data_IF_865526784863
#
_entry.id   IF_865526784863
#
_cell.length_a   1.000
_cell.length_b   1.000
_cell.length_c   1.000
_cell.angle_alpha   90.00
_cell.angle_beta   90.00
_cell.angle_gamma   90.00
#
_symmetry.space_group_name_H-M   'P 1'
#
loop_
_entity.id
_entity.type
_entity.pdbx_description
1 polymer ?
#
# COMPACT_ATOMS: atom_id res chain seq x y z
N UNK A 1 19.58 5.03 -73.65
CA UNK A 1 18.97 6.12 -72.45
C UNK A 1 17.93 6.04 -72.23
N UNK A 2 16.69 4.97 -72.67
CA UNK A 2 15.46 5.08 -71.72
C UNK A 2 15.82 3.88 -70.08
N UNK A 3 16.69 2.87 -70.02
CA UNK A 3 16.90 2.51 -68.90
C UNK A 3 16.96 3.75 -67.81
N UNK A 4 18.11 3.82 -67.78
CA UNK A 4 18.14 4.76 -67.14
C UNK A 4 17.32 5.59 -66.25
N UNK A 5 16.85 6.45 -66.96
CA UNK A 5 15.40 7.12 -66.45
C UNK A 5 14.13 6.35 -65.59
N UNK A 6 14.18 5.08 -66.14
CA UNK A 6 13.37 4.09 -65.56
C UNK A 6 13.98 3.44 -64.23
N UNK A 7 15.31 3.69 -64.13
CA UNK A 7 16.01 3.19 -62.47
C UNK A 7 15.60 4.32 -61.80
N UNK A 8 16.08 5.56 -61.91
CA UNK A 8 16.08 6.82 -61.58
C UNK A 8 13.99 6.38 -60.90
N UNK A 9 13.50 6.74 -61.54
CA UNK A 9 11.78 6.66 -61.39
C UNK A 9 11.56 5.66 -60.68
N UNK A 10 11.83 4.75 -60.32
CA UNK A 10 11.99 3.24 -59.41
C UNK A 10 12.68 4.00 -58.01
N UNK A 11 14.00 4.48 -58.44
CA UNK A 11 14.38 4.86 -56.97
C UNK A 11 13.50 6.40 -56.22
N UNK A 12 13.49 7.15 -56.89
CA UNK A 12 12.22 8.12 -56.27
C UNK A 12 11.17 7.55 -55.85
N UNK A 13 10.20 6.81 -56.60
CA UNK A 13 8.90 6.15 -55.83
C UNK A 13 9.61 5.26 -54.54
N UNK A 14 10.49 4.58 -54.33
CA UNK A 14 11.15 3.92 -53.21
C UNK A 14 11.50 5.02 -52.11
N UNK A 15 11.85 5.73 -52.38
CA UNK A 15 12.47 6.97 -51.37
C UNK A 15 11.00 7.41 -51.18
N UNK A 16 10.53 7.81 -51.83
CA UNK A 16 8.77 8.21 -51.74
C UNK A 16 8.32 7.50 -50.75
N UNK A 17 8.18 5.96 -50.67
CA UNK A 17 7.49 4.82 -50.18
C UNK A 17 8.07 4.60 -48.61
N UNK A 18 9.20 4.90 -48.46
CA UNK A 18 10.24 4.92 -47.32
C UNK A 18 9.96 6.07 -46.37
N UNK A 19 9.93 7.17 -47.25
CA UNK A 19 9.63 8.94 -46.43
C UNK A 19 7.81 8.19 -46.03
N UNK A 20 7.26 8.19 -46.78
CA UNK A 20 5.47 7.58 -45.78
C UNK A 20 6.00 6.64 -44.87
N UNK A 21 6.26 5.54 -44.66
CA UNK A 21 6.42 4.72 -43.33
C UNK A 21 7.00 4.92 -42.60
N UNK A 22 7.97 6.14 -42.74
CA UNK A 22 9.14 6.65 -41.36
C UNK A 22 7.61 7.63 -41.04
N UNK A 23 6.99 8.42 -41.78
CA UNK A 23 5.59 9.21 -41.59
C UNK A 23 4.91 8.62 -40.62
N UNK A 24 4.29 7.42 -40.91
CA UNK A 24 3.28 6.78 -40.24
C UNK A 24 3.96 6.27 -38.90
N UNK A 25 5.55 6.14 -38.98
CA UNK A 25 5.94 5.51 -37.20
C UNK A 25 6.17 6.84 -36.59
N UNK A 26 6.77 7.80 -37.41
CA UNK A 26 6.62 8.86 -36.19
C UNK A 26 5.05 9.18 -36.16
N UNK A 27 4.02 9.33 -36.27
CA UNK A 27 2.46 9.06 -35.99
C UNK A 27 2.48 8.36 -35.20
N UNK A 28 2.89 7.16 -35.21
CA UNK A 28 2.50 6.24 -33.68
C UNK A 28 3.09 6.47 -32.80
N UNK A 29 4.48 7.02 -32.81
CA UNK A 29 5.94 7.24 -31.99
C UNK A 29 4.58 8.31 -31.19
N UNK A 30 4.50 9.23 -31.72
CA UNK A 30 3.57 10.54 -31.40
C UNK A 30 2.33 9.94 -30.04
N UNK A 31 1.35 9.18 -30.53
CA UNK A 31 0.15 8.57 -29.84
C UNK A 31 1.39 8.05 -28.84
N UNK A 32 2.08 7.02 -28.60
CA UNK A 32 2.73 6.41 -27.64
C UNK A 32 3.17 6.90 -26.41
N UNK A 33 3.91 8.15 -26.85
CA UNK A 33 4.68 9.50 -25.61
C UNK A 33 3.20 10.36 -25.26
N UNK A 34 1.95 10.39 -25.48
CA UNK A 34 1.08 11.14 -25.30
C UNK A 34 0.35 10.31 -24.17
N UNK A 35 0.21 8.47 -24.51
CA UNK A 35 -0.14 8.06 -23.83
C UNK A 35 0.40 7.48 -22.26
N UNK A 36 2.20 7.39 -22.83
CA UNK A 36 2.94 7.65 -21.19
C UNK A 36 2.94 8.69 -20.43
N UNK A 37 2.57 9.90 -20.95
CA UNK A 37 2.28 11.06 -20.25
C UNK A 37 1.23 10.93 -19.60
N UNK A 38 0.31 10.37 -19.90
CA UNK A 38 -1.11 10.05 -18.98
C UNK A 38 -0.89 9.44 -18.51
N UNK A 39 -0.04 8.27 -18.48
CA UNK A 39 0.21 7.44 -17.17
C UNK A 39 1.16 7.74 -16.28
N UNK A 40 1.88 8.35 -16.65
CA UNK A 40 2.85 8.98 -15.39
C UNK A 40 1.63 9.76 -14.44
N UNK A 41 1.09 11.14 -15.24
CA UNK A 41 0.09 12.03 -14.44
C UNK A 41 -1.05 10.84 -13.28
N UNK A 42 -1.81 9.70 -14.10
CA UNK A 42 -2.20 8.49 -13.45
C UNK A 42 -1.53 8.19 -11.93
N UNK A 43 -0.25 7.93 -12.15
CA UNK A 43 0.76 7.09 -11.18
C UNK A 43 1.11 8.38 -9.92
N UNK A 44 1.04 9.78 -10.60
CA UNK A 44 1.46 10.49 -9.78
C UNK A 44 0.03 11.04 -8.39
N UNK A 45 -0.94 10.99 -9.20
CA UNK A 45 -2.17 11.31 -8.65
C UNK A 45 -2.41 10.00 -7.82
N UNK A 46 -2.61 8.76 -8.40
CA UNK A 46 -2.49 7.93 -7.01
C UNK A 46 -1.71 8.16 -6.09
N UNK A 47 -0.03 8.20 -5.86
CA UNK A 47 1.22 8.22 -5.10
C UNK A 47 0.00 9.08 -3.97
N UNK A 48 -0.39 10.51 -4.24
CA UNK A 48 -0.68 11.55 -3.81
C UNK A 48 -1.87 11.27 -2.81
N UNK A 49 -3.06 10.40 -3.20
CA UNK A 49 -3.51 10.07 -2.93
C UNK A 49 -3.76 8.71 -1.41
N UNK A 50 -2.60 8.06 -2.03
CA UNK A 50 -1.91 6.75 -0.60
C UNK A 50 -1.15 7.71 0.13
N UNK A 51 -0.65 8.93 -0.13
CA UNK A 51 -0.09 9.64 1.06
C UNK A 51 -0.96 10.16 1.70
N UNK A 52 -1.95 10.90 1.15
CA UNK A 52 -2.94 11.88 2.12
C UNK A 52 -3.69 10.26 2.78
N UNK A 53 -3.92 9.12 2.60
CA UNK A 53 -4.14 8.15 2.89
C UNK A 53 -3.79 7.49 4.64
N UNK A 54 -2.50 7.44 3.91
CA UNK A 54 -1.15 7.12 5.05
C UNK A 54 -0.93 8.02 6.10
N UNK A 55 -1.16 9.74 6.42
CA UNK A 55 -1.31 10.42 6.41
C UNK A 55 -2.35 10.66 7.65
N UNK A 56 -3.53 10.20 7.39
CA UNK A 56 -5.00 10.10 7.73
C UNK A 56 -4.92 8.99 8.68
N UNK A 57 -4.26 7.73 8.43
CA UNK A 57 -3.97 6.49 9.33
C UNK A 57 -3.13 6.42 10.30
N UNK A 58 -2.08 7.07 9.99
CA UNK A 58 -0.42 6.88 10.66
C UNK A 58 -0.47 7.30 11.91
N UNK A 59 -1.12 9.23 12.05
CA UNK A 59 -1.47 9.48 13.31
C UNK A 59 -2.23 9.18 14.56
N UNK A 60 -3.50 8.01 14.00
CA UNK A 60 -4.47 8.13 14.43
C UNK A 60 -4.16 6.21 15.05
N UNK A 61 -3.59 5.93 14.13
CA UNK A 61 -3.44 3.87 14.21
C UNK A 61 -1.90 3.52 15.38
N UNK A 62 -0.54 4.65 14.78
CA UNK A 62 0.42 3.98 15.14
C UNK A 62 0.30 5.24 16.90
N UNK A 63 -0.27 6.01 16.94
CA UNK A 63 -0.61 6.62 18.42
C UNK A 63 -1.82 5.02 19.39
N UNK A 64 -2.13 4.91 18.86
CA UNK A 64 -3.15 3.59 19.47
C UNK A 64 -2.09 2.40 19.97
N UNK A 65 -1.11 1.88 18.59
CA UNK A 65 -0.44 0.97 18.88
C UNK A 65 0.88 0.83 20.06
N UNK A 66 1.39 2.32 19.97
CA UNK A 66 1.98 2.81 21.15
C UNK A 66 1.77 2.82 22.14
N UNK A 67 0.78 3.41 22.95
CA UNK A 67 0.18 3.40 23.72
C UNK A 67 0.12 2.41 24.86
N UNK A 68 0.87 2.33 26.20
CA UNK A 68 1.23 1.59 26.97
C UNK A 68 -0.57 1.55 27.39
N UNK A 69 -1.07 0.31 27.99
CA UNK A 69 -2.07 0.22 28.68
C UNK A 69 -1.79 -0.45 29.91
N UNK A 70 -2.84 0.16 31.03
CA UNK A 70 -2.74 -0.75 32.26
C UNK A 70 -3.34 -1.68 32.22
N UNK A 71 -3.48 -2.14 33.53
CA UNK A 71 -4.62 -3.09 34.03
C UNK A 71 -5.54 -3.09 33.61
N UNK A 72 -6.25 -1.54 33.97
CA UNK A 72 -7.41 -1.64 34.13
C UNK A 72 -8.04 -1.27 32.92
N UNK A 73 -7.39 -0.99 31.71
CA UNK A 73 -7.27 -0.39 30.15
C UNK A 73 -7.82 -1.89 29.59
N UNK A 74 -6.82 -3.14 29.63
CA UNK A 74 -6.76 -4.38 29.76
C UNK A 74 -7.93 -5.16 30.15
N UNK A 75 -7.97 -4.61 31.30
CA UNK A 75 -9.34 -5.66 31.56
C UNK A 75 -10.92 -5.00 31.44
N UNK A 76 -10.49 -4.25 31.01
CA UNK A 76 -12.09 -3.30 30.02
C UNK A 76 -11.98 -3.79 28.94
N UNK A 77 -10.58 -4.00 28.15
CA UNK A 77 -10.73 -3.92 26.38
C UNK A 77 -10.96 -5.92 26.09
N UNK A 78 -10.88 -6.46 27.43
CA UNK A 78 -11.06 -8.08 26.93
C UNK A 78 -12.15 -8.47 27.94
N UNK A 79 -13.20 -7.36 28.29
CA UNK A 79 -14.36 -8.20 29.19
C UNK A 79 -13.85 -9.10 30.24
N UNK A 80 -13.03 -8.67 30.95
CA UNK A 80 -12.42 -9.91 31.94
C UNK A 80 -12.51 -9.23 33.71
N UNK A 81 -13.07 -9.82 34.46
CA UNK A 81 -12.41 -9.40 35.63
C UNK A 81 -11.16 -10.04 36.01
N UNK A 82 -11.05 -8.72 37.68
CA UNK A 82 -9.24 -8.67 37.90
C UNK A 82 -8.88 -10.12 38.29
N UNK A 83 -9.33 -11.26 39.29
CA UNK A 83 -9.07 -12.34 39.46
C UNK A 83 -8.83 -13.16 38.22
N UNK A 84 -9.99 -12.71 36.40
CA UNK A 84 -9.29 -13.74 35.34
C UNK A 84 -8.44 -12.83 34.78
N UNK A 85 -7.85 -11.80 35.21
CA UNK A 85 -6.70 -11.09 34.83
C UNK A 85 -5.69 -11.96 35.27
N UNK A 86 -5.31 -11.65 36.36
CA UNK A 86 -3.81 -12.43 37.00
C UNK A 86 -4.15 -14.04 37.35
N UNK A 87 -5.45 -15.14 36.85
CA UNK A 87 -4.70 -15.97 36.36
C UNK A 87 -4.28 -16.22 35.18
N UNK A 88 -4.60 -15.01 34.00
CA UNK A 88 -4.31 -15.42 33.11
C UNK A 88 -2.76 -14.96 32.77
N UNK A 89 -2.47 -14.40 33.57
CA UNK A 89 -0.88 -13.84 33.61
C UNK A 89 -0.09 -14.88 34.54
N UNK A 90 -0.65 -15.54 35.47
CA UNK A 90 -0.18 -16.77 36.07
C UNK A 90 0.04 -18.09 34.71
N UNK A 91 -1.10 -18.28 34.02
CA UNK A 91 -0.90 -18.89 32.82
C UNK A 91 -0.08 -19.05 31.84
N UNK A 92 0.64 -17.93 31.95
CA UNK A 92 1.22 -17.05 30.82
C UNK A 92 0.38 -16.92 29.38
N UNK A 93 -1.17 -16.63 29.69
CA UNK A 93 -1.84 -16.38 28.53
C UNK A 93 -1.68 -14.86 28.45
N UNK A 94 -1.58 -14.42 29.47
CA UNK A 94 -1.26 -12.99 29.54
C UNK A 94 0.06 -12.28 29.60
N UNK A 95 1.23 -11.50 28.89
CA UNK A 95 2.37 -11.45 29.47
C UNK A 95 2.82 -10.02 29.58
N UNK A 96 2.66 -9.32 30.62
CA UNK A 96 2.77 -8.19 31.16
C UNK A 96 3.84 -7.46 31.05
N UNK A 97 4.08 -6.79 30.10
CA UNK A 97 5.64 -5.57 30.56
C UNK A 97 5.76 -5.14 32.12
N UNK A 98 6.71 -4.98 32.64
CA UNK A 98 6.52 -4.95 33.99
C UNK A 98 7.31 -3.82 34.34
N UNK A 99 6.99 -2.79 34.87
CA UNK A 99 7.55 -1.59 35.33
C UNK A 99 7.46 -1.21 37.31
N UNK A 100 8.68 -1.44 37.49
CA UNK A 100 8.28 -1.76 39.00
C UNK A 100 7.15 -2.66 39.38
N UNK A 101 6.50 -2.67 40.11
CA UNK A 101 5.63 -2.64 40.70
C UNK A 101 4.04 -3.13 39.67
N UNK A 102 3.75 -2.15 38.38
CA UNK A 102 3.30 -2.23 37.69
C UNK A 102 2.99 -2.97 35.84
N UNK A 103 2.06 -3.37 36.06
CA UNK A 103 2.15 -3.96 34.56
C UNK A 103 1.53 -3.21 33.20
N UNK A 104 2.07 -3.74 32.08
CA UNK A 104 1.88 -2.60 31.27
C UNK A 104 1.84 -3.58 29.65
N UNK A 105 0.71 -3.33 28.81
CA UNK A 105 0.75 -3.79 27.42
C UNK A 105 0.53 -2.75 26.30
N UNK A 106 1.50 -3.59 25.32
CA UNK A 106 0.51 -2.83 23.92
C UNK A 106 -0.19 -3.39 23.52
N UNK A 107 -1.45 -2.38 22.94
CA UNK A 107 -2.30 -2.91 22.46
C UNK A 107 -2.16 -4.48 21.40
N UNK A 108 -0.77 -4.26 20.54
CA UNK A 108 -0.88 -5.27 19.94
C UNK A 108 -0.49 -6.76 20.45
N UNK A 109 0.42 -6.57 22.02
CA UNK A 109 0.43 -7.81 22.74
C UNK A 109 -0.86 -8.57 23.37
N UNK A 110 -2.34 -7.56 22.94
CA UNK A 110 -3.48 -8.44 23.30
C UNK A 110 -4.19 -8.85 21.93
N UNK A 111 -3.68 -8.56 20.82
CA UNK A 111 -4.71 -9.17 19.65
C UNK A 111 -5.64 -10.70 19.65
N UNK A 112 -4.25 -11.40 19.93
CA UNK A 112 -5.21 -13.11 19.78
C UNK A 112 -6.19 -12.87 21.14
N UNK A 113 -6.04 -12.32 22.36
CA UNK A 113 -6.71 -12.57 23.03
C UNK A 113 -7.44 -11.90 23.15
N UNK A 114 -8.17 -10.83 22.52
CA UNK A 114 -9.27 -10.09 21.70
C UNK A 114 -9.79 -10.66 20.79
N UNK A 115 -8.94 -11.65 19.76
CA UNK A 115 -9.85 -12.39 19.08
C UNK A 115 -10.49 -13.73 19.57
N UNK A 116 -9.48 -14.37 20.58
CA UNK A 116 -9.99 -15.65 21.62
C UNK A 116 -11.73 -14.62 22.19
N UNK A 117 -11.54 -14.13 22.88
CA UNK A 117 -12.58 -13.25 23.63
C UNK A 117 -14.19 -13.31 22.67
N UNK A 118 -13.35 -12.58 21.19
CA UNK A 118 -14.80 -12.39 20.01
C UNK A 118 -15.60 -14.08 20.14
N UNK A 119 -14.43 -14.92 19.67
CA UNK A 119 -14.95 -16.19 19.52
C UNK A 119 -15.74 -16.77 20.65
N UNK A 120 -15.86 -16.42 21.42
CA UNK A 120 -15.90 -17.08 22.81
C UNK A 120 -17.69 -15.99 23.14
N UNK A 121 -17.64 -15.00 22.35
CA UNK A 121 -18.77 -14.16 22.69
C UNK A 121 -18.82 -13.05 23.86
N UNK A 122 -17.79 -12.89 24.17
CA UNK A 122 -17.39 -11.87 25.50
C UNK A 122 -17.33 -10.79 25.76
N UNK A 123 -16.78 -10.30 23.85
CA UNK A 123 -16.42 -8.60 23.47
C UNK A 123 -17.86 -8.60 22.29
#
# INVERSE_FOLDING_TARGET
MKKWLLNILQCIQDIYQILKEIKALYNQFTIVTAHLQTIIRLIENYNQLAEEREKTVDTDQHQREIKLLDIGQVMKILNISESTYYRWVENGELQPRKKGKRHYYYLFDLQDQIAKCKLKGRL
#
